data_IF_609967839057
#
_entry.id   IF_609967839057
#
_cell.length_a   1.000
_cell.length_b   1.000
_cell.length_c   1.000
_cell.angle_alpha   90.00
_cell.angle_beta   90.00
_cell.angle_gamma   90.00
#
_symmetry.space_group_name_H-M   'P 1'
#
loop_
_entity.id
_entity.type
_entity.pdbx_description
1 polymer ?
#
# COMPACT_ATOMS: atom_id res chain seq x y z
N UNK A 1 3.68 -0.84 -6.17
CA UNK A 1 3.18 -0.67 -7.36
C UNK A 1 4.12 -0.27 -8.83
N UNK A 2 4.34 1.08 -8.78
CA UNK A 2 4.81 2.00 -9.62
C UNK A 2 6.19 1.36 -9.96
N UNK A 3 7.08 0.49 -9.39
CA UNK A 3 7.97 -0.34 -9.95
C UNK A 3 7.71 -1.55 -11.02
N UNK A 4 6.70 -2.06 -10.19
CA UNK A 4 6.25 -3.26 -10.53
C UNK A 4 5.50 -2.74 -12.51
N UNK A 5 5.29 -1.62 -12.19
CA UNK A 5 4.40 -1.01 -13.57
C UNK A 5 5.42 -0.65 -14.63
N UNK A 6 6.55 -0.34 -14.44
CA UNK A 6 7.44 -0.07 -14.90
C UNK A 6 8.26 -0.81 -15.84
N UNK A 7 8.47 -2.25 -14.90
CA UNK A 7 8.86 -4.01 -15.39
C UNK A 7 7.63 -4.62 -16.47
N UNK A 8 6.68 -4.48 -15.89
CA UNK A 8 5.72 -4.58 -16.80
C UNK A 8 4.70 -3.60 -17.53
N UNK A 9 5.06 -3.13 -18.97
CA UNK A 9 4.53 -2.26 -19.44
C UNK A 9 3.17 -2.61 -19.79
N UNK A 10 2.08 -2.04 -19.94
CA UNK A 10 1.03 -2.08 -19.85
C UNK A 10 0.15 -3.04 -18.98
N UNK A 11 0.99 -2.99 -18.36
CA UNK A 11 0.16 -3.80 -16.80
C UNK A 11 -0.92 -2.88 -16.48
N UNK A 12 -2.39 -3.08 -16.52
CA UNK A 12 -3.16 -2.23 -15.59
C UNK A 12 -3.46 -2.62 -13.77
N UNK A 13 -2.74 -1.59 -13.04
CA UNK A 13 -3.02 -1.48 -11.92
C UNK A 13 -4.44 -1.98 -11.22
N UNK A 14 -4.50 -2.80 -10.34
CA UNK A 14 -5.99 -2.66 -9.22
C UNK A 14 -5.41 -2.83 -7.66
N UNK A 15 -5.91 -1.40 -7.43
CA UNK A 15 -5.31 -1.10 -6.08
C UNK A 15 -6.62 -1.18 -5.16
N UNK A 16 -7.09 -1.82 -4.33
CA UNK A 16 -8.15 -1.74 -3.42
C UNK A 16 -8.21 -0.30 -3.15
N UNK A 17 -7.36 0.22 -2.31
CA UNK A 17 -7.18 1.50 -1.65
C UNK A 17 -7.54 2.53 -2.79
N UNK A 18 -7.06 2.09 -4.02
CA UNK A 18 -7.89 3.52 -4.66
C UNK A 18 -9.11 3.55 -5.36
N UNK A 19 -9.60 2.17 -4.89
CA UNK A 19 -11.44 2.56 -4.86
C UNK A 19 -12.42 2.91 -3.92
N UNK A 20 -11.59 2.86 -3.18
CA UNK A 20 -12.52 3.57 -1.59
C UNK A 20 -13.14 4.60 -2.30
N UNK A 21 -12.91 5.98 -3.03
CA UNK A 21 -13.26 7.09 -3.22
C UNK A 21 -14.36 7.15 -4.01
N UNK A 22 -14.65 5.97 -4.58
CA UNK A 22 -16.40 5.50 -5.07
C UNK A 22 -17.08 5.00 -3.90
N UNK A 23 -16.98 4.83 -2.86
CA UNK A 23 -18.07 4.57 -1.95
C UNK A 23 -18.87 5.44 -1.36
N UNK A 24 -20.45 5.36 -2.10
CA UNK A 24 -21.33 6.67 -1.70
C UNK A 24 -20.99 7.95 -0.47
N UNK A 25 -20.30 6.97 1.19
CA UNK A 25 -20.08 7.81 2.52
C UNK A 25 -18.79 7.78 2.29
N UNK A 26 -18.00 7.82 1.10
CA UNK A 26 -16.09 8.23 1.76
C UNK A 26 -16.47 9.83 1.80
N UNK A 27 -16.77 10.44 1.26
CA UNK A 27 -16.80 12.26 1.57
C UNK A 27 -17.36 12.35 2.58
N UNK A 28 -18.59 12.23 3.12
CA UNK A 28 -18.99 12.16 4.30
C UNK A 28 -18.46 11.35 5.55
N UNK A 29 -17.48 10.58 5.52
CA UNK A 29 -16.95 9.60 6.35
C UNK A 29 -15.43 10.71 6.51
N UNK A 30 -15.13 11.52 5.63
CA UNK A 30 -13.35 11.56 5.67
C UNK A 30 -13.66 12.98 6.19
N UNK A 31 -15.11 13.17 6.40
CA UNK A 31 -15.41 14.61 6.81
C UNK A 31 -15.55 14.95 8.49
N UNK A 32 -16.23 14.15 8.60
CA UNK A 32 -16.67 13.58 9.81
C UNK A 32 -15.77 12.75 11.00
N UNK A 33 -15.28 11.61 10.37
CA UNK A 33 -14.59 10.72 10.91
C UNK A 33 -13.51 10.09 10.29
N UNK A 34 -12.40 11.05 9.76
CA UNK A 34 -11.39 9.96 8.65
C UNK A 34 -10.56 8.51 9.16
N UNK A 35 -10.78 8.10 10.75
CA UNK A 35 -10.14 7.20 10.84
C UNK A 35 -10.93 6.13 10.98
N UNK A 36 -12.29 6.57 10.65
CA UNK A 36 -13.28 5.27 10.32
C UNK A 36 -13.41 4.98 9.03
N UNK A 37 -12.95 5.86 7.73
CA UNK A 37 -12.71 5.43 6.55
C UNK A 37 -12.91 4.32 6.04
N UNK A 38 -11.40 3.36 6.41
CA UNK A 38 -10.91 2.50 5.77
C UNK A 38 -11.50 1.24 6.68
N UNK A 39 -12.49 1.28 7.89
CA UNK A 39 -13.12 0.37 8.23
C UNK A 39 -14.40 0.23 7.31
N UNK A 40 -15.07 1.72 7.16
CA UNK A 40 -16.71 1.82 6.11
C UNK A 40 -16.11 1.51 4.76
N UNK A 41 -15.67 1.50 4.11
CA UNK A 41 -15.11 0.92 3.02
C UNK A 41 -14.43 0.20 2.77
N UNK A 42 -13.61 -0.76 3.62
CA UNK A 42 -13.32 -2.02 3.32
C UNK A 42 -14.75 -3.07 2.72
N UNK A 43 -15.36 -3.32 2.72
CA UNK A 43 -15.47 -4.04 2.00
C UNK A 43 -16.12 -3.96 0.40
N UNK A 44 -16.86 -2.47 0.23
CA UNK A 44 -17.05 -2.46 -1.17
C UNK A 44 -15.47 -2.57 -1.57
N UNK A 45 -14.22 -2.04 -1.44
CA UNK A 45 -13.84 -1.63 -2.30
C UNK A 45 -12.86 -3.41 -2.38
N UNK A 46 -12.94 -3.84 -1.45
CA UNK A 46 -12.19 -5.34 -1.50
C UNK A 46 -13.04 -6.02 -2.74
N UNK A 47 -14.67 -5.99 -2.80
CA UNK A 47 -15.26 -6.31 -4.09
C UNK A 47 -14.98 -5.92 -5.02
N UNK A 48 -15.06 -4.40 -5.35
CA UNK A 48 -14.64 -3.62 -6.55
C UNK A 48 -13.42 -3.96 -7.06
N UNK A 49 -12.46 -4.46 -6.18
CA UNK A 49 -11.01 -5.01 -6.73
C UNK A 49 -10.73 -5.89 -7.12
N UNK A 50 -11.57 -6.98 -6.65
CA UNK A 50 -11.84 -8.65 -7.44
C UNK A 50 -13.15 -8.76 -8.38
N UNK A 51 -13.80 -7.77 -8.70
CA UNK A 51 -14.53 -7.13 -10.13
C UNK A 51 -13.91 -6.76 -11.26
N UNK A 52 -12.83 -5.70 -10.67
CA UNK A 52 -11.79 -5.33 -12.05
C UNK A 52 -10.71 -6.52 -12.54
N UNK A 53 -10.46 -7.33 -11.16
CA UNK A 53 -9.66 -8.06 -11.64
C UNK A 53 -10.32 -9.65 -12.25
N UNK A 54 -11.12 -9.74 -11.95
CA UNK A 54 -12.14 -10.64 -13.26
C UNK A 54 -12.55 -10.16 -14.50
N UNK A 55 -12.68 -8.77 -14.63
CA UNK A 55 -12.65 -8.32 -15.98
C UNK A 55 -11.83 -8.04 -16.64
N UNK A 56 -10.85 -7.40 -15.88
CA UNK A 56 -9.25 -7.64 -16.45
C UNK A 56 -8.43 -9.23 -16.66
N UNK A 57 -9.05 -10.12 -16.51
CA UNK A 57 -8.23 -11.80 -16.49
C UNK A 57 -9.38 -11.95 -17.96
N UNK A 58 -10.46 -12.15 -17.73
CA UNK A 58 -11.51 -12.47 -18.76
C UNK A 58 -11.05 -11.89 -20.15
N UNK A 59 -10.44 -11.09 -20.22
CA UNK A 59 -10.15 -9.77 -21.06
C UNK A 59 -8.41 -10.32 -21.66
N UNK A 60 -7.76 -10.95 -20.72
CA UNK A 60 -6.65 -10.95 -20.92
C UNK A 60 -5.63 -9.99 -20.75
N UNK A 61 -6.04 -9.12 -20.58
CA UNK A 61 -4.93 -8.06 -20.15
C UNK A 61 -3.93 -8.23 -18.57
N UNK A 62 -2.56 -7.81 -19.16
CA UNK A 62 -1.64 -7.87 -18.01
C UNK A 62 -2.57 -6.86 -16.86
N UNK A 63 -2.07 -7.32 -15.16
CA UNK A 63 -2.52 -7.22 -14.44
C UNK A 63 -1.09 -7.20 -12.93
N UNK A 64 -1.31 -5.60 -12.83
CA UNK A 64 -0.43 -5.81 -11.43
C UNK A 64 -1.53 -5.54 -9.95
N UNK A 65 -1.62 -6.48 -9.52
CA UNK A 65 -2.46 -6.50 -8.10
C UNK A 65 -1.97 -6.29 -7.03
N UNK A 66 -2.12 -4.58 -6.24
CA UNK A 66 -1.72 -4.47 -4.79
C UNK A 66 -2.82 -5.56 -3.44
N UNK A 67 -1.83 -5.93 -3.02
CA UNK A 67 -2.53 -6.33 -1.65
C UNK A 67 -1.46 -6.95 -0.38
N UNK A 68 -1.86 -6.89 0.46
CA UNK A 68 -1.19 -7.04 2.02
C UNK A 68 -1.34 -8.31 2.53
N UNK A 69 -1.42 -9.45 1.21
CA UNK A 69 -1.51 -10.55 1.70
C UNK A 69 -1.96 -11.34 3.29
N UNK A 70 -2.92 -10.53 3.63
CA UNK A 70 -3.04 -11.01 5.24
C UNK A 70 -3.97 -12.26 5.01
N UNK A 71 -4.37 -12.81 3.96
CA UNK A 71 -5.60 -13.63 3.89
C UNK A 71 -4.69 -14.76 3.07
N UNK A 72 -4.20 -15.38 3.44
CA UNK A 72 -3.69 -16.68 2.86
C UNK A 72 -4.46 -17.44 1.51
N UNK A 73 -5.93 -17.92 2.41
CA UNK A 73 -6.99 -18.41 1.30
C UNK A 73 -7.09 -17.37 -0.12
N UNK A 74 -7.22 -16.20 0.19
CA UNK A 74 -7.58 -15.78 -0.88
C UNK A 74 -6.31 -14.91 -1.81
N UNK A 75 -5.53 -14.77 -1.31
CA UNK A 75 -3.94 -14.84 -1.95
C UNK A 75 -4.46 -15.98 -2.83
N UNK A 76 -4.00 -17.38 -2.42
CA UNK A 76 -4.23 -18.73 -3.28
C UNK A 76 -5.18 -18.82 -4.48
N UNK A 77 -6.24 -18.76 -3.88
CA UNK A 77 -7.56 -18.31 -5.05
C UNK A 77 -7.21 -17.70 -6.07
N UNK A 78 -6.91 -16.42 -5.52
CA UNK A 78 -6.40 -15.15 -6.88
C UNK A 78 -5.36 -15.72 -7.75
N UNK A 79 -4.12 -16.24 -7.11
CA UNK A 79 -2.81 -17.00 -7.98
C UNK A 79 -3.45 -17.82 -8.70
N UNK A 80 -3.92 -18.89 -8.50
CA UNK A 80 -4.72 -19.96 -9.56
C UNK A 80 -5.85 -19.83 -10.04
N UNK A 81 -6.62 -18.43 -10.14
CA UNK A 81 -7.54 -18.35 -10.89
C UNK A 81 -7.06 -17.63 -12.10
N UNK A 82 -5.86 -16.96 -11.88
CA UNK A 82 -4.92 -16.26 -13.17
C UNK A 82 -4.16 -17.24 -13.79
N UNK A 83 -3.43 -18.63 -13.08
CA UNK A 83 -2.72 -19.72 -13.85
C UNK A 83 -3.57 -20.06 -14.46
N UNK A 84 -5.13 -20.51 -14.11
CA UNK A 84 -5.85 -21.38 -14.78
C UNK A 84 -6.20 -20.82 -16.05
N UNK A 85 -5.93 -19.29 -15.97
CA UNK A 85 -6.42 -18.83 -16.96
C UNK A 85 -5.43 -18.38 -17.96
N UNK A 86 -4.00 -19.20 -17.58
CA UNK A 86 -3.25 -19.41 -18.71
C UNK A 86 -1.96 -17.77 -18.31
N UNK A 87 -2.21 -17.00 -17.34
CA UNK A 87 -1.24 -16.26 -17.12
C UNK A 87 -0.07 -16.79 -16.52
N UNK A 88 1.41 -16.06 -16.44
CA UNK A 88 2.08 -16.47 -15.83
C UNK A 88 2.26 -15.50 -14.66
N UNK A 89 2.31 -15.81 -13.68
CA UNK A 89 2.22 -15.05 -11.67
C UNK A 89 3.22 -15.02 -11.78
N UNK A 90 3.70 -13.87 -11.15
CA UNK A 90 5.28 -13.43 -10.48
C UNK A 90 4.68 -12.71 -9.21
N UNK A 91 4.83 -13.07 -8.16
CA UNK A 91 5.00 -12.63 -7.01
C UNK A 91 5.89 -11.78 -6.23
N UNK A 92 5.58 -10.36 -5.93
CA UNK A 92 6.67 -9.22 -5.12
C UNK A 92 6.48 -9.07 -3.86
N UNK A 93 6.76 -9.64 -3.26
CA UNK A 93 6.78 -8.92 -1.53
C UNK A 93 7.78 -8.11 -1.65
N UNK A 94 7.68 -7.23 -0.62
CA UNK A 94 8.74 -5.91 0.13
C UNK A 94 8.49 -6.74 1.70
N UNK A 95 9.94 -6.72 2.27
CA UNK A 95 10.29 -6.96 3.17
C UNK A 95 11.30 -5.80 3.48
N UNK A 96 10.47 -5.57 5.06
CA UNK A 96 10.69 -4.11 6.06
C UNK A 96 10.72 -4.48 6.66
N UNK A 97 11.40 -3.75 8.03
CA UNK A 97 11.71 -3.53 9.41
C UNK A 97 10.00 -3.24 9.85
N UNK A 98 9.21 -4.05 10.90
CA UNK A 98 7.54 -3.45 11.01
C UNK A 98 8.27 -2.30 11.44
N UNK A 99 8.54 -1.65 12.36
CA UNK A 99 8.77 -0.65 12.86
C UNK A 99 9.29 1.01 11.49
N UNK A 100 9.52 0.19 10.10
CA UNK A 100 9.76 0.90 9.47
C UNK A 100 8.61 0.75 8.53
N UNK A 101 7.57 -0.16 8.29
CA UNK A 101 6.30 -0.44 8.19
C UNK A 101 5.40 0.69 8.82
N UNK A 102 5.58 0.36 10.05
CA UNK A 102 4.36 1.45 10.89
C UNK A 102 4.34 2.76 10.71
N UNK A 103 5.88 3.07 10.97
CA UNK A 103 6.45 4.58 10.50
C UNK A 103 5.94 4.92 9.31
N UNK A 104 6.08 4.01 8.05
CA UNK A 104 5.17 4.74 7.19
C UNK A 104 3.85 4.77 6.85
N UNK A 105 3.05 4.40 7.78
CA UNK A 105 1.25 4.20 8.02
C UNK A 105 1.65 5.85 8.58
N UNK A 106 2.19 6.47 9.96
CA UNK A 106 2.44 7.47 10.38
C UNK A 106 2.23 8.45 9.51
N UNK A 107 3.10 8.30 8.69
CA UNK A 107 4.31 9.62 7.89
C UNK A 107 2.96 9.66 6.83
N UNK A 108 2.66 8.83 6.02
CA UNK A 108 1.77 8.82 5.17
C UNK A 108 0.24 9.45 5.90
N UNK A 109 -0.32 8.86 6.84
CA UNK A 109 -1.40 9.99 7.43
C UNK A 109 -1.01 11.21 7.72
N UNK A 110 0.07 11.31 8.08
CA UNK A 110 0.75 13.37 8.68
C UNK A 110 0.86 13.83 7.22
N UNK A 111 1.41 13.48 6.10
CA UNK A 111 1.31 14.15 4.61
C UNK A 111 -0.06 14.03 4.15
N UNK A 112 -1.07 13.30 4.37
CA UNK A 112 -1.86 13.79 3.76
C UNK A 112 -2.91 14.46 4.47
N UNK A 113 -2.98 15.08 6.08
CA UNK A 113 -3.62 15.68 6.91
C UNK A 113 -3.02 16.90 6.64
N UNK A 114 -1.95 17.30 6.42
CA UNK A 114 -0.46 18.31 5.83
C UNK A 114 -1.63 19.18 4.55
N UNK A 115 -1.42 18.31 3.64
CA UNK A 115 -1.85 18.69 2.54
C UNK A 115 -3.09 18.63 2.02
N UNK A 116 -3.90 17.76 2.63
CA UNK A 116 -5.57 17.86 2.33
C UNK A 116 -6.45 18.15 3.44
N UNK A 117 -5.71 18.42 4.78
CA UNK A 117 -6.52 19.04 6.11
C UNK A 117 -7.23 16.70 6.67
N UNK A 118 -7.29 16.03 5.97
CA UNK A 118 -7.81 14.72 6.33
C UNK A 118 -6.68 13.77 5.62
N UNK A 119 -6.67 12.95 6.37
CA UNK A 119 -5.88 11.72 5.67
C UNK A 119 -6.22 10.37 6.12
N UNK A 120 -5.93 8.99 5.41
CA UNK A 120 -6.26 7.79 5.58
C UNK A 120 -5.63 7.15 6.74
N UNK A 121 -6.21 6.82 7.56
CA UNK A 121 -5.88 5.91 8.70
C UNK A 121 -5.36 4.47 8.57
N UNK A 122 -4.15 3.72 8.69
CA UNK A 122 -4.41 2.18 8.70
C UNK A 122 -4.73 1.58 10.39
N UNK A 123 -5.27 1.11 10.90
CA UNK A 123 -4.77 0.63 12.06
C UNK A 123 -4.50 -0.19 12.37
N UNK A 124 -3.56 0.16 13.81
CA UNK A 124 -3.15 -0.88 13.69
C UNK A 124 -3.08 -2.39 13.82
N UNK A 125 -4.03 -2.96 14.03
CA UNK A 125 -4.41 -4.44 13.74
C UNK A 125 -4.78 -4.76 12.78
N UNK A 126 -5.15 -3.90 11.94
CA UNK A 126 -4.85 -4.45 10.07
C UNK A 126 -3.68 -4.80 9.78
N UNK A 127 -2.32 -3.33 10.21
CA UNK A 127 -0.99 -3.99 9.85
C UNK A 127 -0.37 -5.11 10.51
N UNK A 128 -0.94 -5.04 12.09
CA UNK A 128 0.30 -6.19 12.41
C UNK A 128 -0.43 -7.82 12.17
N UNK A 129 -1.75 -8.04 11.87
CA UNK A 129 -2.39 -9.15 10.83
C UNK A 129 -1.85 -9.07 9.42
N UNK A 130 -1.47 -8.43 8.81
CA UNK A 130 -0.90 -7.98 7.65
C UNK A 130 0.95 -8.36 7.73
N UNK A 131 1.22 -8.04 8.72
CA UNK A 131 2.87 -8.13 8.79
C UNK A 131 3.14 -10.05 9.22
N UNK A 132 2.43 -9.97 10.11
CA UNK A 132 1.70 -11.86 10.81
C UNK A 132 1.57 -12.85 9.48
N UNK A 133 0.90 -12.58 9.17
CA UNK A 133 0.16 -13.58 8.19
C UNK A 133 1.24 -13.35 6.10
N UNK A 134 2.03 -11.92 6.02
CA UNK A 134 2.19 -12.07 4.70
C UNK A 134 3.14 -13.09 4.40
N UNK A 135 4.46 -13.43 5.25
CA UNK A 135 5.15 -14.90 5.22
C UNK A 135 4.69 -15.83 5.02
N UNK A 136 3.45 -16.15 5.58
CA UNK A 136 2.91 -17.30 5.97
C UNK A 136 2.09 -17.58 3.93
N UNK A 137 1.09 -16.66 4.02
CA UNK A 137 0.39 -16.58 2.62
C UNK A 137 1.48 -16.82 1.16
N UNK A 138 2.90 -15.79 1.44
CA UNK A 138 3.99 -15.91 0.51
C UNK A 138 4.23 -17.52 0.08
N UNK A 139 4.89 -18.39 1.38
CA UNK A 139 5.15 -19.60 1.21
C UNK A 139 4.47 -20.29 1.20
N UNK A 140 2.75 -20.44 1.28
CA UNK A 140 1.62 -21.04 0.72
C UNK A 140 1.41 -20.74 -0.33
N UNK A 141 1.27 -19.77 -1.62
CA UNK A 141 0.92 -19.54 -2.57
C UNK A 141 2.01 -20.37 -3.56
N UNK A 142 2.77 -19.97 -3.22
CA UNK A 142 4.67 -20.96 -3.72
C UNK A 142 4.33 -22.23 -3.83
N UNK A 143 4.21 -22.96 -2.54
CA UNK A 143 4.06 -23.65 -2.37
C UNK A 143 3.38 -24.74 -2.96
N UNK A 144 1.97 -24.09 -2.92
CA UNK A 144 0.86 -24.92 -3.76
C UNK A 144 0.58 -24.59 -5.60
N UNK A 145 2.16 -24.14 -5.70
CA UNK A 145 2.57 -24.13 -7.35
C UNK A 145 1.33 -23.30 -8.29
N UNK A 146 0.88 -22.44 -7.27
CA UNK A 146 0.08 -21.02 -8.22
C UNK A 146 0.67 -19.89 -8.22
N UNK A 147 2.70 -20.27 -8.48
CA UNK A 147 3.45 -18.87 -8.76
C UNK A 147 4.40 -19.22 -9.96
N UNK A 148 5.01 -18.49 -10.51
CA UNK A 148 6.23 -18.94 -11.22
C UNK A 148 7.43 -18.28 -11.04
N UNK A 149 7.50 -17.29 -10.43
CA UNK A 149 8.41 -16.41 -9.56
C UNK A 149 8.43 -15.62 -8.93
N UNK A 150 9.30 -15.59 -8.01
CA UNK A 150 8.93 -14.95 -7.00
C UNK A 150 9.99 -13.72 -6.67
N UNK A 151 10.19 -12.90 -5.96
CA UNK A 151 10.92 -11.48 -5.63
C UNK A 151 10.84 -11.06 -4.69
N UNK A 152 12.08 -11.54 -3.51
CA UNK A 152 11.27 -11.01 -2.34
C UNK A 152 12.55 -9.16 -2.20
N UNK A 153 12.19 -8.17 -2.27
CA UNK A 153 12.96 -6.88 -1.98
C UNK A 153 12.70 -6.40 -0.99
N UNK A 154 13.75 -5.43 -0.99
CA UNK A 154 14.02 -4.13 0.28
C UNK A 154 12.83 -2.74 0.01
N UNK A 155 12.91 -2.11 0.87
CA UNK A 155 12.79 -1.21 0.83
C UNK A 155 13.26 0.04 -0.46
N UNK A 156 14.56 0.02 -0.91
CA UNK A 156 15.38 0.66 -1.98
C UNK A 156 14.78 -0.25 -2.74
N UNK A 157 14.44 -1.50 -3.50
CA UNK A 157 13.89 -1.79 -4.13
C UNK A 157 15.62 -3.35 -4.90
N UNK A 158 15.93 -3.54 -4.17
CA UNK A 158 17.40 -4.34 -4.25
C UNK A 158 16.66 -5.79 -3.88
N UNK A 159 16.51 -6.67 -4.55
CA UNK A 159 16.52 -8.21 -4.32
C UNK A 159 17.05 -8.70 -2.93
N UNK A 160 15.87 -9.28 -2.25
CA UNK A 160 17.04 -10.08 -1.51
C UNK A 160 16.55 -11.67 -1.83
N UNK A 161 15.63 -12.31 -2.12
CA UNK A 161 15.63 -13.22 -2.71
C UNK A 161 14.90 -13.49 -4.29
N UNK A 162 15.31 -13.64 -5.35
CA UNK A 162 14.58 -13.73 -6.03
C UNK A 162 15.00 -14.98 -6.97
N UNK A 163 13.15 -16.01 -7.40
CA UNK A 163 13.49 -17.72 -7.90
C UNK A 163 12.48 -17.66 -9.33
N UNK A 164 12.57 -18.65 -9.68
CA UNK A 164 11.91 -19.01 -10.66
C UNK A 164 10.94 -20.21 -10.22
N UNK A 165 10.02 -20.44 -10.58
CA UNK A 165 9.25 -21.67 -9.43
C UNK A 165 9.16 -22.65 -11.01
N UNK A 166 9.45 -23.75 -10.48
CA UNK A 166 8.92 -24.86 -11.43
C UNK A 166 7.87 -25.26 -11.45
N UNK A 167 6.74 -25.18 -11.56
CA UNK A 167 5.51 -25.67 -11.44
C UNK A 167 5.38 -26.54 -11.72
N UNK A 168 5.74 -27.69 -12.39
CA UNK A 168 5.68 -29.08 -13.17
C UNK A 168 6.31 -30.06 -12.19
N UNK A 169 7.65 -29.39 -11.19
CA UNK A 169 8.42 -30.04 -10.09
C UNK A 169 7.71 -30.87 -8.90
N UNK A 170 7.87 -31.74 -8.87
CA UNK A 170 7.08 -32.55 -7.73
C UNK A 170 6.98 -31.33 -6.71
N UNK A 171 5.91 -31.87 -5.37
CA UNK A 171 5.31 -30.73 -4.94
C UNK A 171 6.60 -29.89 -3.75
N UNK A 172 7.59 -31.10 -3.35
CA UNK A 172 8.64 -30.78 -2.60
C UNK A 172 9.56 -29.66 -2.98
N UNK A 173 9.59 -29.14 -4.43
CA UNK A 173 10.25 -28.06 -4.84
C UNK A 173 9.97 -27.12 -4.55
N UNK A 174 8.04 -26.73 -4.78
CA UNK A 174 7.44 -25.87 -4.37
C UNK A 174 7.57 -25.37 -2.87
N UNK A 175 7.18 -26.13 -1.96
CA UNK A 175 7.24 -26.46 -0.51
C UNK A 175 9.30 -25.60 -0.08
N UNK A 176 9.97 -26.08 -0.73
CA UNK A 176 11.00 -25.41 -0.40
C UNK A 176 11.50 -24.30 -0.95
N UNK A 177 10.70 -24.07 -2.66
CA UNK A 177 11.11 -22.40 -2.82
C UNK A 177 10.04 -21.40 -1.87
N UNK A 178 8.89 -21.85 -1.44
CA UNK A 178 8.12 -21.34 -0.40
C UNK A 178 8.77 -20.67 1.37
N UNK A 179 9.26 -21.79 1.28
CA UNK A 179 10.14 -21.59 2.85
C UNK A 179 11.22 -21.08 2.42
N UNK A 180 11.89 -20.97 1.47
CA UNK A 180 13.28 -19.60 1.23
C UNK A 180 13.03 -18.18 0.98
N UNK A 181 11.71 -18.63 0.41
CA UNK A 181 11.25 -16.96 0.18
C UNK A 181 10.39 -16.45 1.30
N UNK A 182 10.00 -17.33 2.27
CA UNK A 182 9.58 -16.84 3.55
C UNK A 182 10.59 -16.16 4.51
N UNK A 183 11.57 -17.16 4.67
CA UNK A 183 13.06 -16.69 5.59
C UNK A 183 13.64 -15.87 4.96
N UNK A 184 13.77 -15.78 3.21
CA UNK A 184 14.39 -14.09 3.11
C UNK A 184 13.66 -13.08 3.64
N UNK A 185 11.91 -12.84 3.57
CA UNK A 185 11.09 -11.92 3.71
C UNK A 185 11.75 -11.53 5.37
N UNK A 186 11.83 -12.86 6.35
CA UNK A 186 11.66 -12.66 7.82
C UNK A 186 13.18 -11.60 8.07
N UNK A 187 14.01 -12.77 7.25
CA UNK A 187 15.55 -12.03 7.67
C UNK A 187 15.64 -10.44 6.99
N UNK A 188 15.10 -10.21 6.05
CA UNK A 188 14.74 -8.56 5.17
C UNK A 188 14.21 -7.87 6.25
N UNK A 189 13.41 -7.84 7.17
CA UNK A 189 12.68 -7.63 8.46
C UNK A 189 13.56 -6.94 9.67
N UNK A 190 15.03 -7.79 9.93
CA UNK A 190 15.71 -7.39 10.58
C UNK A 190 16.32 -5.84 10.84
N UNK A 191 15.95 -5.21 11.90
CA UNK A 191 16.64 -3.71 12.40
C UNK A 191 18.26 -3.63 11.97
N UNK A 192 18.88 -4.70 11.77
CA UNK A 192 20.08 -4.62 11.80
C UNK A 192 20.38 -5.08 9.85
N UNK A 193 19.11 -4.41 9.21
CA UNK A 193 19.06 -4.70 7.80
C UNK A 193 19.07 -2.71 7.84
N UNK A 194 19.16 -1.95 8.71
CA UNK A 194 18.69 -0.79 8.59
C UNK A 194 20.45 0.12 8.38
N UNK A 195 21.06 1.11 7.59
CA UNK A 195 21.80 1.76 7.69
C UNK A 195 21.53 2.57 8.84
N UNK A 196 23.19 3.27 9.26
CA UNK A 196 23.19 4.03 9.96
C UNK A 196 22.19 5.91 9.64
N UNK A 197 22.60 5.83 8.54
CA UNK A 197 21.78 7.17 7.58
C UNK A 197 20.12 6.65 7.90
N UNK A 198 19.34 5.08 7.43
CA UNK A 198 18.03 5.10 7.49
C UNK A 198 17.48 4.93 8.92
N UNK A 199 18.65 5.08 9.73
CA UNK A 199 17.80 4.72 11.11
C UNK A 199 17.81 6.58 11.29
N UNK A 200 18.52 6.95 11.29
CA UNK A 200 18.67 8.77 11.46
C UNK A 200 17.46 8.98 10.76
N UNK A 201 17.38 9.47 9.31
CA UNK A 201 15.61 9.32 8.98
C UNK A 201 14.95 8.95 9.30
N UNK A 202 14.30 7.43 9.91
CA UNK A 202 13.61 7.02 10.57
C UNK A 202 13.47 7.61 11.90
N UNK A 203 14.22 7.72 12.72
CA UNK A 203 14.16 8.69 13.84
C UNK A 203 13.62 10.39 13.71
N UNK A 204 14.30 10.75 12.73
CA UNK A 204 13.43 12.80 12.44
C UNK A 204 11.96 12.28 11.94
N UNK A 205 11.87 11.50 11.22
CA UNK A 205 10.64 11.26 10.41
C UNK A 205 9.17 11.34 11.86
N UNK A 206 10.01 10.07 12.81
CA UNK A 206 9.31 9.88 13.90
C UNK A 206 9.02 10.99 14.58
N UNK A 207 9.95 11.93 15.06
CA UNK A 207 10.01 12.82 15.81
C UNK A 207 8.64 14.14 15.12
N UNK A 208 9.30 14.24 13.60
CA UNK A 208 8.24 14.99 12.92
C UNK A 208 6.62 14.56 12.62
N UNK A 209 6.66 13.28 12.60
CA UNK A 209 5.60 13.32 12.30
C UNK A 209 4.31 12.94 13.17
N UNK A 210 5.05 12.26 14.49
CA UNK A 210 4.51 12.18 15.46
C UNK A 210 3.92 13.77 16.25
N UNK A 211 5.21 14.60 16.33
CA UNK A 211 4.70 15.52 17.04
C UNK A 211 3.22 16.55 16.12
N UNK A 212 3.46 16.19 14.65
CA UNK A 212 2.56 17.08 13.95
C UNK A 212 0.71 16.10 14.33
N UNK A 213 1.38 14.81 14.69
CA UNK A 213 -0.51 14.08 14.41
C UNK A 213 -0.84 14.29 16.13
N UNK A 214 0.03 14.47 16.92
CA UNK A 214 -0.67 14.56 18.14
C UNK A 214 -0.94 16.07 18.70
N UNK A 215 -1.09 16.98 17.77
CA UNK A 215 -1.88 18.05 17.60
C UNK A 215 -3.12 18.51 16.90
N UNK A 216 -3.29 17.22 16.27
CA UNK A 216 -4.32 16.85 15.23
C UNK A 216 -5.75 16.90 16.21
N UNK A 217 -7.40 17.26 15.55
CA UNK A 217 -8.41 17.18 16.21
C UNK A 217 -8.84 15.66 15.86
N UNK A 218 -7.99 15.12 15.25
CA UNK A 218 -9.09 13.87 14.80
C UNK A 218 -7.87 12.79 15.54
N UNK A 219 -7.36 13.03 16.59
CA UNK A 219 -6.57 11.90 17.50
C UNK A 219 -7.50 10.84 17.85
N UNK A 220 -7.16 9.87 17.83
CA UNK A 220 -7.80 8.20 18.41
C UNK A 220 -6.95 7.59 19.08
N UNK A 221 -7.44 6.54 19.90
CA UNK A 221 -6.88 5.66 20.87
C UNK A 221 -5.83 5.23 20.09
N UNK A 222 -6.06 4.63 18.95
CA UNK A 222 -5.29 3.45 17.74
C UNK A 222 -3.86 4.12 16.98
N UNK A 223 -4.17 5.37 17.13
CA UNK A 223 -3.17 6.57 16.77
C UNK A 223 -1.96 6.83 17.72
N UNK A 224 -2.83 7.01 18.91
CA UNK A 224 -1.81 6.88 19.88
C UNK A 224 -0.69 5.66 20.73
N UNK A 225 -1.72 4.64 20.36
CA UNK A 225 -1.41 3.37 20.38
C UNK A 225 0.10 2.98 19.60
N UNK A 226 -0.14 3.53 17.80
CA UNK A 226 0.89 3.35 16.97
C UNK A 226 1.57 4.31 17.04
N UNK A 227 1.77 5.29 17.74
CA UNK A 227 2.91 6.06 18.30
C UNK A 227 3.61 5.85 19.94
N UNK A 228 3.42 5.04 21.00
CA UNK A 228 3.45 4.34 21.76
C UNK A 228 4.60 3.14 20.83
N UNK A 229 4.41 2.23 20.47
CA UNK A 229 4.59 1.55 19.65
C UNK A 229 6.23 1.97 18.84
N UNK A 230 5.86 2.75 18.15
CA UNK A 230 7.01 3.01 17.69
C UNK A 230 8.33 3.52 18.44
N UNK A 231 7.62 4.45 19.58
CA UNK A 231 8.60 4.86 20.63
C UNK A 231 9.13 3.38 21.18
N UNK A 232 8.45 2.59 21.14
CA UNK A 232 9.71 1.54 22.05
C UNK A 232 10.32 0.83 21.04
N UNK A 233 10.24 1.05 19.94
CA UNK A 233 11.12 0.69 18.85
C UNK A 233 12.18 1.25 18.49
N UNK A 234 12.47 2.53 18.79
CA UNK A 234 13.19 3.69 18.71
C UNK A 234 14.77 3.37 19.68
N UNK A 235 14.84 3.24 20.80
CA UNK A 235 15.73 2.43 21.14
C UNK A 235 16.55 1.93 20.35
N UNK A 236 16.45 0.71 20.07
CA UNK A 236 16.77 -0.32 18.66
C UNK A 236 17.58 0.16 17.50
N UNK A 237 16.64 1.52 17.31
CA UNK A 237 17.09 2.03 15.81
C UNK A 237 17.97 3.11 16.56
N UNK A 238 18.03 4.31 17.42
CA UNK A 238 18.72 5.10 17.52
C UNK A 238 20.55 4.25 18.07
N UNK A 239 20.21 3.59 19.10
CA UNK A 239 21.59 2.34 18.71
C UNK A 239 22.29 1.89 17.40
N UNK A 240 21.66 1.88 16.16
CA UNK A 240 21.76 1.72 14.53
C UNK A 240 22.52 3.09 14.44
N UNK A 241 21.80 4.13 14.57
CA UNK A 241 22.34 5.61 14.27
C UNK A 241 23.25 6.64 14.72
N UNK A 242 23.10 5.97 15.89
CA UNK A 242 24.74 6.69 16.92
C UNK A 242 25.36 5.44 17.83
N UNK A 243 26.65 6.39 18.25
CA UNK A 243 27.19 4.73 19.17
C UNK A 243 26.35 5.39 20.69
N UNK A 244 26.40 4.90 21.49
CA UNK A 244 25.24 4.90 22.85
C UNK A 244 26.25 6.15 23.56
N UNK A 245 27.46 6.47 23.67
CA UNK A 245 28.15 7.28 24.53
C UNK A 245 27.84 8.75 23.68
N UNK A 246 27.77 9.11 22.51
CA UNK A 246 27.73 9.92 21.91
C UNK A 246 26.78 11.33 22.21
N UNK A 247 27.10 12.64 21.98
CA UNK A 247 26.11 13.93 22.18
C UNK A 247 24.76 13.04 21.56
N UNK A 248 24.78 13.13 20.11
CA UNK A 248 23.28 12.46 19.23
C UNK A 248 22.45 11.38 19.53
N UNK A 249 23.09 10.39 20.58
CA UNK A 249 22.16 9.54 21.33
C UNK A 249 21.73 10.02 22.42
N UNK A 250 22.03 10.60 23.44
CA UNK A 250 21.68 11.51 24.17
C UNK A 250 20.34 12.34 24.06
N UNK A 251 20.80 13.42 23.16
CA UNK A 251 19.45 14.06 22.37
C UNK A 251 18.32 13.27 21.98
N UNK A 252 18.84 12.52 20.99
CA UNK A 252 18.04 11.65 20.83
C UNK A 252 16.87 10.88 21.70
N UNK A 253 17.56 10.46 22.57
CA UNK A 253 17.07 9.97 23.89
C UNK A 253 16.21 10.92 24.73
N UNK A 254 16.46 11.73 24.93
CA UNK A 254 15.49 13.02 25.22
C UNK A 254 14.71 13.41 24.47
N UNK A 255 14.17 13.31 23.72
CA UNK A 255 13.72 13.95 22.23
C UNK A 255 12.69 12.66 22.59
N UNK A 256 12.98 11.23 22.24
CA UNK A 256 11.77 10.38 22.91
C UNK A 256 11.27 10.44 23.79
N UNK A 257 11.84 10.54 25.11
CA UNK A 257 11.44 10.91 26.06
C UNK A 257 10.25 12.44 26.42
N UNK A 258 10.67 13.01 25.60
CA UNK A 258 9.17 13.88 25.46
C UNK A 258 8.80 14.06 24.51
N UNK A 259 8.67 13.32 23.71
CA UNK A 259 7.40 12.80 22.82
C UNK A 259 6.55 11.64 23.68
N UNK A 260 7.42 10.93 24.51
CA UNK A 260 6.75 10.16 25.67
C UNK A 260 5.25 10.63 26.26
N UNK A 261 6.14 12.19 27.07
CA UNK A 261 5.17 13.06 27.84
C UNK A 261 4.22 13.64 27.47
N UNK A 262 4.30 13.81 25.68
CA UNK A 262 3.67 14.55 24.99
C UNK A 262 2.20 13.43 24.68
N UNK A 263 2.38 12.21 24.19
CA UNK A 263 1.60 11.16 23.91
C UNK A 263 0.80 10.66 25.10
N UNK A 264 1.16 10.72 26.62
CA UNK A 264 0.58 10.61 27.66
C UNK A 264 -0.20 11.88 28.11
N UNK A 265 0.52 12.77 27.41
CA UNK A 265 -1.10 13.95 28.08
C UNK A 265 -1.78 14.07 26.79
N UNK A 266 -1.80 13.49 25.72
CA UNK A 266 -2.58 13.51 24.82
C UNK A 266 -3.87 12.84 24.75
N UNK A 267 -3.16 11.48 25.52
CA UNK A 267 -4.28 10.29 26.28
C UNK A 267 -4.83 10.26 26.97
N UNK A 268 -4.88 11.60 27.97
CA UNK A 268 -5.15 11.77 29.34
C UNK A 268 -6.50 12.87 28.58
N UNK A 269 -6.12 13.90 27.84
CA UNK A 269 -6.72 14.65 27.28
C UNK A 269 -8.16 14.13 26.71
N UNK A 270 -8.36 12.52 25.63
CA UNK A 270 -8.84 11.96 24.99
C UNK A 270 -9.86 11.24 26.49
N UNK A 271 -9.24 10.75 27.22
CA UNK A 271 -9.99 10.05 28.27
C UNK A 271 -11.10 10.94 28.67
N UNK A 272 -10.70 12.20 29.08
CA UNK A 272 -11.16 13.55 29.42
C UNK A 272 -12.86 14.01 28.58
N UNK A 273 -12.54 13.49 27.14
CA UNK A 273 -13.60 14.37 26.37
C UNK A 273 -13.20 15.75 25.92
N UNK A 274 -11.67 16.02 26.27
CA UNK A 274 -10.91 17.36 25.33
C UNK A 274 -10.34 16.75 24.15
N UNK A 275 -11.03 16.76 22.93
CA UNK A 275 -10.96 17.04 21.66
C UNK A 275 -10.27 18.52 21.19
N UNK A 276 -9.14 18.49 20.84
CA UNK A 276 -8.63 20.02 20.20
C UNK A 276 -10.22 20.09 19.00
N UNK A 277 -10.64 21.01 19.42
CA UNK A 277 -11.79 21.56 18.55
C UNK A 277 -11.15 22.12 17.19
N UNK A 278 -12.00 21.49 16.33
CA UNK A 278 -11.54 21.51 14.79
C UNK A 278 -12.02 22.96 14.44
N UNK A 279 -12.01 23.94 15.21
CA UNK A 279 -12.84 25.04 15.21
C UNK A 279 -11.75 26.34 14.42
N UNK A 280 -10.82 26.41 13.57
CA UNK A 280 -10.40 26.95 12.73
C UNK A 280 -9.92 26.61 11.35
N UNK A 281 -10.07 25.73 10.79
CA UNK A 281 -9.32 25.17 9.83
C UNK A 281 -10.36 24.92 8.65
N UNK A 282 -11.75 25.02 9.09
CA UNK A 282 -12.96 24.46 7.79
C UNK A 282 -13.38 25.65 7.29
N UNK A 283 -13.45 27.07 7.95
CA UNK A 283 -14.21 27.90 6.96
C UNK A 283 -13.66 28.96 6.32
N UNK A 284 -12.29 28.38 6.56
CA UNK A 284 -11.49 29.30 5.21
C UNK A 284 -11.50 28.19 3.95
N UNK A 285 -11.41 27.14 4.12
CA UNK A 285 -11.45 25.58 2.74
C UNK A 285 -12.76 25.59 2.66
N UNK A 286 -13.90 25.66 2.95
CA UNK A 286 -15.01 26.02 2.42
C UNK A 286 -15.60 26.30 1.27
N UNK A 287 -14.94 27.25 0.85
CA UNK A 287 -15.01 27.82 -0.65
C UNK A 287 -14.16 27.39 -1.93
N UNK A 288 -13.12 26.50 -1.46
CA UNK A 288 -12.43 26.17 -2.23
C UNK A 288 -12.68 24.74 -3.32
N UNK A 289 -12.44 25.06 -4.69
CA UNK A 289 -12.84 24.27 -5.21
C UNK A 289 -12.51 22.36 -5.41
N UNK A 290 -13.86 21.87 -5.21
CA UNK A 290 -14.17 20.95 -5.27
C UNK A 290 -12.94 19.54 -5.21
N UNK A 291 -13.05 19.21 -3.88
CA UNK A 291 -12.42 17.81 -3.44
C UNK A 291 -12.21 16.48 -3.96
N UNK A 292 -13.04 16.39 -4.71
CA UNK A 292 -12.88 15.29 -5.52
C UNK A 292 -12.00 15.23 -6.84
N UNK A 293 -11.79 16.28 -7.03
CA UNK A 293 -11.10 16.14 -8.15
C UNK A 293 -9.39 16.56 -7.87
N UNK A 294 -9.00 17.12 -6.84
CA UNK A 294 -8.21 17.23 -6.66
C UNK A 294 -6.85 16.06 -5.79
N UNK A 295 -8.33 15.57 -4.51
CA UNK A 295 -8.31 14.08 -3.93
C UNK A 295 -7.54 13.42 -4.81
N UNK A 296 -7.80 13.25 -5.90
CA UNK A 296 -7.44 12.05 -7.35
C UNK A 296 -6.33 12.22 -7.87
N UNK A 297 -5.85 13.89 -7.94
CA UNK A 297 -4.50 14.10 -8.58
C UNK A 297 -3.42 14.30 -7.93
N UNK A 298 -4.14 14.38 -6.27
CA UNK A 298 -2.55 14.48 -5.11
C UNK A 298 -2.25 12.96 -5.29
N UNK A 299 -3.58 12.10 -5.15
CA UNK A 299 -2.89 10.99 -5.23
C UNK A 299 -2.39 9.89 -6.04
N UNK A 300 -2.33 10.79 -7.25
CA UNK A 300 -1.10 10.40 -8.39
C UNK A 300 -1.78 9.90 -9.01
N UNK A 301 -3.38 9.64 -9.62
CA UNK A 301 -3.85 9.01 -9.82
C UNK A 301 -4.07 9.99 -11.43
N UNK A 302 -3.47 9.22 -12.70
CA UNK A 302 -3.95 9.26 -13.72
C UNK A 302 -5.47 8.93 -14.14
N UNK A 303 -5.92 10.48 -14.00
CA UNK A 303 -7.38 9.69 -14.27
C UNK A 303 -7.36 8.61 -15.79
N UNK A 304 -8.45 7.36 -15.37
CA UNK A 304 -8.32 6.30 -16.13
C UNK A 304 -9.37 6.61 -17.28
N UNK A 305 -9.03 6.29 -19.01
CA UNK A 305 -9.84 6.71 -19.78
C UNK A 305 -10.93 6.36 -19.91
N UNK A 306 -11.62 5.62 -18.33
CA UNK A 306 -12.99 5.38 -18.41
C UNK A 306 -14.13 5.98 -17.70
N UNK A 307 -13.20 7.20 -16.92
CA UNK A 307 -13.88 7.90 -16.06
C UNK A 307 -15.22 9.28 -16.91
N UNK A 308 -14.83 9.31 -18.20
CA UNK A 308 -15.39 10.37 -19.14
C UNK A 308 -16.52 9.93 -19.55
N UNK A 309 -17.91 10.10 -19.43
CA UNK A 309 -19.26 9.46 -19.42
C UNK A 309 -19.54 10.16 -20.46
N UNK A 310 -19.02 11.19 -21.01
CA UNK A 310 -19.23 12.80 -22.24
C UNK A 310 -18.97 12.02 -23.39
N UNK A 311 -17.53 11.07 -23.68
CA UNK A 311 -17.67 10.85 -24.83
C UNK A 311 -18.50 10.22 -26.05
N UNK A 312 -19.07 11.16 -26.71
CA UNK A 312 -19.98 11.09 -27.39
C UNK A 312 -19.13 9.98 -28.80
N UNK A 313 -19.74 8.95 -29.30
CA UNK A 313 -18.85 7.78 -30.23
C UNK A 313 -19.32 9.11 -31.83
N UNK A 314 -18.34 10.02 -31.93
CA UNK A 314 -19.28 10.02 -33.58
C UNK A 314 -18.20 8.99 -34.49
N UNK A 315 -18.97 7.91 -34.72
CA UNK A 315 -18.36 6.99 -35.64
C UNK A 315 -17.92 7.56 -36.85
N UNK A 316 -16.63 7.72 -36.77
CA UNK A 316 -16.25 8.25 -38.83
C UNK A 316 -16.37 6.68 -39.44
N UNK A 317 -17.59 6.59 -39.84
CA UNK A 317 -17.38 5.53 -41.04
C UNK A 317 -16.47 5.36 -42.12
N UNK A 318 -15.44 5.12 -41.85
CA UNK A 318 -14.89 4.91 -42.92
C UNK A 318 -15.14 3.98 -44.09
N UNK A 319 -15.45 4.93 -45.30
CA UNK A 319 -16.31 4.06 -46.46
C UNK A 319 -15.07 3.00 -47.22
N UNK A 320 -15.04 1.38 -47.44
CA UNK A 320 -14.00 1.24 -48.06
C UNK A 320 -14.57 0.75 -49.44
N UNK A 321 -13.53 1.50 -50.18
CA UNK A 321 -13.93 1.20 -51.86
C UNK A 321 -13.78 -0.20 -51.94
N UNK A 322 -14.43 -1.20 -52.66
CA UNK A 322 -14.21 -2.48 -53.23
C UNK A 322 -13.17 -2.08 -54.57
N UNK A 323 -12.12 -2.73 -54.85
CA UNK A 323 -11.89 -3.09 -55.78
C UNK A 323 -11.67 -4.20 -56.52
N UNK A 324 -12.69 -4.72 -57.38
CA UNK A 324 -12.63 -5.64 -58.28
C UNK A 324 -11.90 -6.52 -58.86
N UNK A 325 -11.57 -7.73 -58.39
CA UNK A 325 -10.14 -8.37 -59.47
C UNK A 325 -10.63 -8.63 -61.31
N UNK A 326 -9.98 -8.30 -61.87
CA UNK A 326 -10.11 -8.71 -63.31
C UNK A 326 -9.57 -9.69 -63.36
N UNK A 327 -10.07 -10.94 -64.03
CA UNK A 327 -9.72 -12.11 -64.83
C UNK A 327 -9.08 -11.69 -65.76
N UNK A 328 -7.76 -12.26 -65.65
CA UNK A 328 -6.97 -12.47 -67.01
C UNK A 328 -6.67 -14.23 -67.27
N UNK A 329 -7.03 -14.70 -67.67
CA UNK A 329 -6.71 -16.24 -68.67
C UNK A 329 -5.00 -15.89 -69.28
N UNK A 330 -4.40 -16.80 -69.55
CA UNK A 330 -3.73 -17.64 -70.52
C UNK A 330 -2.77 -18.56 -70.44
N UNK A 331 -3.07 -19.26 -70.43
CA UNK A 331 -2.06 -20.28 -71.34
C UNK A 331 -0.71 -20.59 -71.19
N UNK A 332 -0.24 -21.60 -70.60
CA UNK A 332 0.92 -22.78 -71.14
C UNK A 332 1.53 -23.47 -70.11
#
# INVERSE_FOLDING_TARGET
VGRAQKDFRGAIPVIGDDLRVFHPDYVSVMREDPLRMPEVTAQAAGAWARMSSDYLRERQASVVFETTFRQPDAVVATAKEFRDAGYRVEVRALAVPEAVSRLGVLSRYAEQVRDQGAGRWTPQAFHDVAAEQMPKSLERVIAEGHVDRVLVVDRGGRALHAADIDTNAASTTGARDGADARAAVIAGRGLDNLTPSDANTWLAALDRDANFVLRQADLGGDVLATIDDLRADAPHIAARAHTTQSPAHAETSAALAALGARTSAAREALSHGERPTRAGAVEERAQGPRLTTELATALGHTTSPLADPTRSHTSTRARTQQASPQHERDER
#
